data_IF_645422241937
#
_entry.id   IF_645422241937
#
_cell.length_a   1.000
_cell.length_b   1.000
_cell.length_c   1.000
_cell.angle_alpha   90.00
_cell.angle_beta   90.00
_cell.angle_gamma   90.00
#
_symmetry.space_group_name_H-M   'P 1'
#
loop_
_entity.id
_entity.type
_entity.pdbx_description
1 polymer ?
#
# COMPACT_ATOMS: atom_id res chain seq x y z
N UNK A 1 0.57 -7.91 25.30
CA UNK A 1 0.71 -6.80 24.61
C UNK A 1 0.39 -5.67 26.07
N UNK A 2 0.73 -4.26 25.30
CA UNK A 2 0.83 -3.02 26.83
C UNK A 2 -0.75 -2.32 26.90
N UNK A 3 -1.45 -3.37 26.77
CA UNK A 3 -3.07 -3.07 27.17
C UNK A 3 -3.61 -2.24 28.84
N UNK A 4 -3.91 -1.61 29.05
CA UNK A 4 -4.51 -1.27 30.14
C UNK A 4 -5.55 -0.30 29.92
N UNK A 5 -6.19 -0.02 31.37
CA UNK A 5 -7.57 0.35 31.13
C UNK A 5 -7.26 2.11 30.51
N UNK A 6 -6.12 2.70 31.15
CA UNK A 6 -5.63 3.83 30.73
C UNK A 6 -5.47 3.83 29.19
N UNK A 7 -4.82 3.33 28.68
CA UNK A 7 -4.14 3.06 27.55
C UNK A 7 -4.70 1.78 26.63
N UNK A 8 -5.92 1.19 26.30
CA UNK A 8 -6.77 0.41 25.96
C UNK A 8 -6.07 -0.05 24.38
N UNK A 9 -5.51 -1.29 24.35
CA UNK A 9 -5.20 -1.96 22.88
C UNK A 9 -6.36 -3.00 22.63
N UNK A 10 -7.42 -2.93 21.53
CA UNK A 10 -8.45 -3.62 21.21
C UNK A 10 -8.14 -3.95 19.99
N UNK A 11 -8.22 -5.13 19.67
CA UNK A 11 -9.20 -5.93 18.43
C UNK A 11 -10.61 -5.98 18.31
N UNK A 12 -10.71 -5.44 16.86
CA UNK A 12 -12.30 -5.37 16.31
C UNK A 12 -12.68 -6.25 15.33
N UNK A 13 -13.43 -7.37 15.43
CA UNK A 13 -13.37 -8.70 14.43
C UNK A 13 -14.61 -8.57 14.39
N UNK A 14 -15.09 -8.03 13.49
CA UNK A 14 -16.16 -8.05 12.43
C UNK A 14 -16.36 -8.93 10.95
N UNK A 15 -17.16 -9.47 11.46
CA UNK A 15 -18.09 -11.06 10.27
C UNK A 15 -18.23 -10.42 8.96
N UNK A 16 -18.43 -10.38 8.20
CA UNK A 16 -18.68 -10.25 7.28
C UNK A 16 -19.84 -11.12 6.05
N UNK A 17 -21.04 -10.54 6.00
CA UNK A 17 -22.05 -11.47 5.32
C UNK A 17 -21.50 -11.86 4.16
N UNK A 18 -20.51 -11.89 3.09
CA UNK A 18 -19.73 -12.40 2.22
C UNK A 18 -18.23 -12.31 1.92
N UNK A 19 -17.67 -13.13 1.09
CA UNK A 19 -16.57 -13.08 0.76
C UNK A 19 -16.05 -11.26 -0.11
N UNK A 20 -15.15 -10.98 0.30
CA UNK A 20 -14.79 -9.43 -0.61
C UNK A 20 -13.39 -9.82 -1.44
N UNK A 21 -12.89 -8.82 -2.33
CA UNK A 21 -11.63 -8.44 -2.98
C UNK A 21 -11.08 -7.94 -1.95
N UNK A 22 -9.81 -7.73 -2.39
CA UNK A 22 -8.89 -6.58 -1.66
C UNK A 22 -8.94 -5.29 -1.52
N UNK A 23 -9.51 -4.93 -3.00
CA UNK A 23 -9.75 -3.26 -2.78
C UNK A 23 -11.09 -3.07 -1.95
N UNK A 24 -11.85 -3.75 -1.97
CA UNK A 24 -13.66 -4.12 -1.54
C UNK A 24 -12.81 -4.29 0.25
N UNK A 25 -12.00 -5.12 0.42
CA UNK A 25 -11.90 -5.04 1.58
C UNK A 25 -11.17 -3.67 2.34
N UNK A 26 -10.04 -3.06 1.54
CA UNK A 26 -9.18 -1.86 2.26
C UNK A 26 -10.90 -0.46 2.28
N UNK A 27 -11.55 -0.37 1.11
CA UNK A 27 -12.77 0.41 1.05
C UNK A 27 -14.18 -0.01 2.33
N UNK A 28 -14.15 -1.31 2.48
CA UNK A 28 -15.06 -1.09 3.51
C UNK A 28 -14.23 -1.44 5.01
N UNK A 29 -13.28 -1.31 4.96
CA UNK A 29 -12.18 -1.28 6.42
C UNK A 29 -12.29 0.25 6.72
N UNK A 30 -11.81 0.87 5.85
CA UNK A 30 -11.36 1.95 5.75
C UNK A 30 -12.64 3.00 6.27
N UNK A 31 -13.86 2.73 5.41
CA UNK A 31 -14.90 3.29 5.98
C UNK A 31 -15.42 2.53 7.25
N UNK A 32 -15.40 1.90 7.66
CA UNK A 32 -16.22 1.20 8.81
C UNK A 32 -15.35 2.00 9.66
N UNK A 33 -13.71 2.16 9.76
CA UNK A 33 -13.01 2.94 10.71
C UNK A 33 -12.86 4.30 10.68
N UNK A 34 -13.48 5.30 9.63
CA UNK A 34 -14.18 6.64 9.47
C UNK A 34 -14.94 6.56 10.54
N UNK A 35 -15.81 5.89 10.50
CA UNK A 35 -17.41 6.07 10.97
C UNK A 35 -17.37 5.83 12.41
N UNK A 36 -16.24 4.69 13.10
CA UNK A 36 -15.24 4.82 14.15
C UNK A 36 -14.90 6.30 14.69
N UNK A 37 -14.16 6.55 13.98
CA UNK A 37 -12.91 7.83 14.24
C UNK A 37 -11.44 6.65 13.77
N UNK A 38 -11.03 7.26 13.11
CA UNK A 38 -10.14 6.48 12.16
C UNK A 38 -8.80 6.83 12.51
N UNK A 39 -8.56 7.87 13.30
CA UNK A 39 -7.41 7.95 13.84
C UNK A 39 -7.34 7.33 15.38
N UNK A 40 -8.05 6.09 15.35
CA UNK A 40 -7.71 5.20 16.95
C UNK A 40 -7.19 4.19 16.10
N UNK A 41 -7.57 3.67 15.18
CA UNK A 41 -6.77 2.35 13.98
C UNK A 41 -5.43 2.56 13.92
N UNK A 42 -4.99 1.22 13.67
CA UNK A 42 -3.41 0.91 13.32
C UNK A 42 -3.68 0.84 11.82
N UNK A 43 -2.77 2.01 11.08
CA UNK A 43 -3.16 2.18 9.55
C UNK A 43 -3.04 0.69 8.55
N UNK A 44 -2.04 -0.25 9.31
CA UNK A 44 -1.40 -1.51 8.63
C UNK A 44 -2.79 -2.79 8.44
N UNK A 45 -3.35 -2.00 9.76
CA UNK A 45 -4.89 -2.54 9.40
C UNK A 45 -5.95 -2.70 8.22
N UNK A 46 -5.63 -1.97 7.15
CA UNK A 46 -6.05 -1.53 6.13
C UNK A 46 -5.78 -3.03 4.98
N UNK A 47 -4.53 -3.27 5.32
CA UNK A 47 -3.47 -4.85 4.34
C UNK A 47 -4.37 -6.01 4.37
N UNK A 48 -5.00 -6.36 3.08
CA UNK A 48 -5.45 -7.39 3.35
C UNK A 48 -5.07 -8.71 4.00
N UNK A 49 -3.80 -8.72 2.83
CA UNK A 49 -2.68 -9.58 3.52
C UNK A 49 -1.94 -9.87 5.09
N UNK A 50 -2.67 -8.90 5.57
CA UNK A 50 -1.97 -8.47 7.22
C UNK A 50 -1.77 -9.26 8.12
N UNK A 51 -1.04 -10.90 8.55
CA UNK A 51 -0.63 -11.20 9.64
C UNK A 51 -1.78 -10.66 11.02
N UNK A 52 -2.77 -11.17 11.75
CA UNK A 52 -3.75 -11.17 12.72
C UNK A 52 -2.79 -12.28 13.83
N UNK A 53 -1.87 -11.88 14.85
CA UNK A 53 -1.75 -13.20 15.83
C UNK A 53 -2.93 -13.28 16.86
N UNK A 54 -3.03 -14.32 17.11
CA UNK A 54 -3.92 -14.89 17.93
C UNK A 54 -3.79 -13.71 19.22
N UNK A 55 -4.95 -13.33 20.05
CA UNK A 55 -4.92 -12.16 21.29
C UNK A 55 -4.36 -13.11 22.24
N UNK A 56 -3.33 -12.55 23.12
CA UNK A 56 -2.47 -12.97 24.09
C UNK A 56 -2.17 -11.46 25.25
N UNK A 57 -1.96 -12.08 25.86
CA UNK A 57 -1.54 -10.89 27.20
C UNK A 57 -0.63 -11.66 28.14
N UNK A 58 0.07 -10.82 28.90
CA UNK A 58 1.00 -10.96 29.72
C UNK A 58 0.33 -12.00 31.47
N UNK A 59 0.89 -12.60 31.88
CA UNK A 59 0.50 -13.00 33.13
C UNK A 59 0.03 -12.36 33.94
N UNK A 60 0.81 -11.21 34.37
CA UNK A 60 0.57 -9.81 35.11
C UNK A 60 -0.85 -8.74 34.95
N UNK A 61 -0.74 -9.22 33.03
CA UNK A 61 -2.04 -8.05 32.25
C UNK A 61 -3.23 -8.34 31.82
N UNK A 62 -4.70 -8.07 31.70
CA UNK A 62 -5.69 -8.10 31.62
C UNK A 62 -6.25 -8.53 30.29
N UNK A 63 -6.57 -9.67 30.56
CA UNK A 63 -7.08 -9.60 29.07
C UNK A 63 -8.90 -9.79 29.44
N UNK A 64 -9.65 -8.69 28.36
CA UNK A 64 -10.80 -8.61 28.11
C UNK A 64 -11.13 -9.12 26.73
N UNK A 65 -12.58 -10.05 26.67
CA UNK A 65 -13.22 -10.56 25.54
C UNK A 65 -14.46 -10.25 25.41
N UNK A 66 -15.13 -9.52 24.62
CA UNK A 66 -16.64 -9.50 24.62
C UNK A 66 -17.05 -9.80 23.40
N UNK A 67 -18.10 -10.23 23.30
CA UNK A 67 -18.77 -11.15 22.27
C UNK A 67 -20.26 -10.43 21.63
N UNK A 68 -20.46 -9.55 20.96
CA UNK A 68 -21.96 -8.83 20.25
C UNK A 68 -22.47 -9.64 19.68
N UNK A 69 -23.68 -10.32 19.68
CA UNK A 69 -24.48 -11.02 18.70
C UNK A 69 -25.01 -9.81 18.03
N UNK A 70 -25.23 -9.53 16.72
CA UNK A 70 -25.70 -9.24 15.76
C UNK A 70 -25.78 -9.92 14.40
N UNK A 71 -25.73 -9.33 13.22
CA UNK A 71 -25.98 -9.70 11.77
C UNK A 71 -24.45 -9.48 10.98
N UNK A 72 -24.37 -10.11 10.24
CA UNK A 72 -22.86 -9.82 9.70
C UNK A 72 -22.89 -8.67 9.16
N UNK A 73 -21.74 -8.01 9.05
CA UNK A 73 -21.83 -6.84 8.35
C UNK A 73 -21.97 -6.68 6.65
N UNK A 74 -22.87 -6.27 5.75
CA UNK A 74 -23.14 -6.15 4.51
C UNK A 74 -21.80 -5.60 3.90
N UNK A 75 -20.76 -5.64 3.27
CA UNK A 75 -20.04 -4.85 2.62
C UNK A 75 -21.03 -4.22 1.83
N UNK A 76 -21.86 -4.73 1.15
CA UNK A 76 -22.72 -4.12 -0.07
C UNK A 76 -23.04 -2.87 0.22
N UNK A 77 -23.81 -3.10 1.56
CA UNK A 77 -24.30 -1.45 2.51
C UNK A 77 -23.18 -0.34 2.89
N UNK A 78 -21.84 -0.87 2.99
CA UNK A 78 -20.73 -0.22 3.43
C UNK A 78 -20.44 0.48 2.11
N UNK A 79 -20.33 -0.27 1.10
CA UNK A 79 -19.84 0.25 -0.11
C UNK A 79 -20.58 1.69 -1.04
N UNK A 80 -21.70 0.91 -0.34
CA UNK A 80 -22.99 1.82 -1.01
C UNK A 80 -22.68 3.14 -0.42
N UNK A 81 -22.52 3.74 0.86
CA UNK A 81 -21.87 4.72 1.64
C UNK A 81 -20.99 5.95 0.47
N UNK A 82 -19.74 5.30 -0.13
CA UNK A 82 -19.21 5.96 -0.99
C UNK A 82 -19.99 6.44 -2.13
N UNK A 83 -19.47 7.40 -2.58
CA UNK A 83 -20.00 8.01 -4.15
C UNK A 83 -19.30 6.99 -5.23
N UNK A 84 -18.23 6.90 -5.35
CA UNK A 84 -17.60 5.44 -5.81
C UNK A 84 -16.82 4.82 -5.37
N UNK A 85 -16.86 4.15 -4.48
CA UNK A 85 -15.95 3.23 -3.84
C UNK A 85 -14.80 2.72 -4.52
N UNK A 86 -14.70 2.50 -5.61
CA UNK A 86 -13.72 2.43 -6.91
C UNK A 86 -12.39 2.85 -6.87
N UNK A 87 -13.10 4.41 -6.77
CA UNK A 87 -11.91 5.54 -6.69
C UNK A 87 -11.27 6.08 -5.31
N UNK A 88 -10.32 4.88 -5.29
CA UNK A 88 -9.41 5.04 -4.21
C UNK A 88 -8.98 6.53 -3.63
N UNK A 89 -9.18 7.26 -4.43
CA UNK A 89 -8.90 8.63 -3.92
C UNK A 89 -10.08 9.03 -2.94
N UNK A 90 -11.31 8.25 -2.96
CA UNK A 90 -12.37 8.71 -1.98
C UNK A 90 -11.97 7.94 -0.76
N UNK A 91 -10.82 7.19 -0.46
CA UNK A 91 -10.93 6.45 1.09
C UNK A 91 -10.99 7.08 1.76
N UNK A 92 -11.30 7.04 3.05
CA UNK A 92 -10.67 7.70 4.23
C UNK A 92 -9.44 7.02 4.50
N UNK A 93 -8.34 8.49 4.73
CA UNK A 93 -7.22 7.97 5.53
C UNK A 93 -6.89 9.24 6.93
N UNK A 94 -6.20 8.32 7.75
CA UNK A 94 -5.53 8.92 8.75
C UNK A 94 -4.64 10.39 8.27
N UNK A 95 -4.37 10.85 9.79
CA UNK A 95 -3.85 12.11 9.38
C UNK A 95 -2.37 11.07 9.42
N UNK A 96 -1.99 10.52 10.30
CA UNK A 96 -0.72 9.61 10.01
C UNK A 96 -0.01 9.12 8.69
N UNK A 97 -0.78 8.02 8.35
CA UNK A 97 -0.37 7.96 6.89
C UNK A 97 -0.28 9.24 6.02
N UNK A 98 -1.19 10.33 6.50
CA UNK A 98 -0.62 11.29 5.31
C UNK A 98 0.73 11.83 5.62
N UNK A 99 0.97 12.14 6.87
CA UNK A 99 1.99 12.38 7.10
C UNK A 99 3.51 11.24 7.20
N UNK A 100 2.99 9.73 7.10
CA UNK A 100 4.26 9.24 7.02
C UNK A 100 4.59 9.09 5.15
N UNK A 101 3.30 8.86 4.71
CA UNK A 101 4.27 9.27 2.80
C UNK A 101 4.33 10.67 2.73
N UNK A 102 4.25 11.65 3.50
CA UNK A 102 4.90 13.01 3.39
C UNK A 102 5.84 13.06 3.21
N UNK A 103 6.19 12.23 4.76
CA UNK A 103 7.64 12.07 6.01
C UNK A 103 8.96 11.11 4.80
N UNK A 104 8.41 10.26 4.38
CA UNK A 104 9.02 9.21 3.77
C UNK A 104 9.20 9.81 2.03
N UNK A 105 8.82 10.26 1.55
CA UNK A 105 8.84 11.51 0.27
C UNK A 105 10.17 12.26 0.98
N UNK A 106 10.16 12.86 1.69
CA UNK A 106 11.38 13.84 2.00
C UNK A 106 12.49 13.06 2.84
N UNK A 107 12.70 12.30 3.29
CA UNK A 107 13.59 11.25 3.85
C UNK A 107 14.43 10.12 3.10
N UNK A 108 13.47 9.91 1.67
CA UNK A 108 13.95 9.35 0.82
C UNK A 108 15.41 10.56 0.26
N UNK A 109 16.15 9.75 0.20
CA UNK A 109 17.26 10.58 -0.39
C UNK A 109 17.13 11.10 -2.27
N UNK A 110 17.11 12.60 -2.65
CA UNK A 110 16.34 12.54 -3.95
C UNK A 110 16.88 11.47 -5.06
N UNK A 111 16.08 10.77 -5.72
CA UNK A 111 16.52 9.72 -6.28
C UNK A 111 17.58 10.09 -7.52
N UNK A 112 17.19 11.64 -8.21
CA UNK A 112 18.16 12.35 -9.21
C UNK A 112 19.79 12.79 -8.84
N UNK A 113 20.03 12.50 -7.32
CA UNK A 113 21.20 12.50 -6.82
C UNK A 113 22.06 11.62 -6.42
N UNK A 114 21.47 9.99 -6.39
CA UNK A 114 21.52 8.89 -6.32
C UNK A 114 22.96 8.55 -7.37
N UNK A 115 24.04 7.75 -6.58
CA UNK A 115 25.14 7.65 -7.64
C UNK A 115 24.84 6.20 -8.61
N UNK A 116 25.57 6.03 -9.46
CA UNK A 116 25.20 4.80 -10.36
C UNK A 116 23.92 4.08 -11.05
N UNK A 117 23.44 3.48 -11.26
CA UNK A 117 22.36 3.05 -12.15
C UNK A 117 20.99 3.87 -11.97
N UNK A 118 20.69 3.69 -10.64
CA UNK A 118 19.03 4.41 -9.83
C UNK A 118 19.43 5.65 -10.25
N UNK A 119 20.50 6.66 -10.28
CA UNK A 119 20.42 7.87 -9.92
C UNK A 119 20.40 8.42 -11.63
N UNK A 120 21.60 7.26 -12.84
CA UNK A 120 21.13 7.44 -13.85
C UNK A 120 19.94 7.29 -14.85
N UNK A 121 19.48 6.43 -14.13
CA UNK A 121 17.73 5.69 -14.86
C UNK A 121 16.77 6.73 -14.43
N UNK A 122 17.00 7.35 -12.93
CA UNK A 122 16.19 8.38 -12.32
C UNK A 122 15.86 10.05 -12.97
N UNK A 123 16.99 10.36 -13.75
CA UNK A 123 17.61 11.36 -14.36
C UNK A 123 17.27 11.63 -16.17
N UNK A 124 17.06 10.34 -16.51
CA UNK A 124 16.71 9.52 -18.09
C UNK A 124 15.25 9.71 -17.63
N UNK A 125 14.66 9.14 -17.03
CA UNK A 125 13.15 9.14 -16.71
C UNK A 125 12.48 9.54 -15.46
N UNK A 126 11.69 10.98 -15.45
CA UNK A 126 10.74 10.45 -14.20
C UNK A 126 10.22 9.18 -14.08
N UNK A 127 8.88 9.26 -12.71
CA UNK A 127 8.25 8.06 -12.61
C UNK A 127 7.18 7.99 -13.44
N UNK A 128 6.54 9.35 -13.81
CA UNK A 128 5.60 8.77 -15.20
C UNK A 128 5.77 8.42 -16.25
N UNK A 129 6.55 8.97 -16.46
CA UNK A 129 7.58 8.53 -18.15
C UNK A 129 8.00 6.94 -17.84
N UNK A 130 8.79 6.46 -16.77
CA UNK A 130 8.97 5.29 -16.66
C UNK A 130 8.02 4.32 -16.71
N UNK A 131 7.09 4.53 -15.73
CA UNK A 131 4.97 4.23 -15.78
C UNK A 131 4.52 4.01 -17.72
N UNK A 132 4.96 5.08 -18.28
CA UNK A 132 4.27 5.20 -19.41
C UNK A 132 5.06 4.27 -20.89
N UNK A 133 5.91 4.40 -20.39
CA UNK A 133 7.30 3.27 -21.72
C UNK A 133 7.81 2.10 -21.29
N UNK A 134 7.87 1.81 -19.87
CA UNK A 134 7.82 0.23 -19.50
C UNK A 134 6.79 -0.19 -18.64
N UNK A 135 5.81 0.06 -18.37
CA UNK A 135 4.76 -0.50 -17.80
C UNK A 135 3.97 -0.46 -18.10
N UNK A 136 2.93 -0.18 -19.74
CA UNK A 136 1.68 0.28 -20.53
C UNK A 136 1.09 -0.86 -19.95
N UNK A 137 1.41 -1.86 -19.84
CA UNK A 137 0.45 -2.82 -19.69
C UNK A 137 0.15 -3.67 -18.32
N UNK A 138 0.88 -2.51 -17.10
CA UNK A 138 0.75 -2.65 -15.68
C UNK A 138 -0.20 -1.55 -15.06
N UNK A 139 0.51 -0.30 -15.25
CA UNK A 139 -0.88 1.42 -15.32
C UNK A 139 -0.99 1.77 -16.55
N UNK A 140 -2.31 2.41 -16.22
CA UNK A 140 -2.69 3.51 -16.75
C UNK A 140 -3.05 4.85 -16.62
N UNK A 141 -2.97 5.85 -17.31
CA UNK A 141 -3.50 6.87 -16.35
C UNK A 141 -5.08 6.90 -15.92
N UNK A 142 -4.78 7.44 -15.56
CA UNK A 142 -6.60 7.61 -14.24
C UNK A 142 -7.11 8.61 -14.70
N UNK A 143 -8.72 9.06 -14.73
CA UNK A 143 -9.69 9.65 -15.30
C UNK A 143 -9.21 11.08 -14.21
N UNK A 144 -8.63 10.56 -13.04
CA UNK A 144 -8.14 11.62 -12.06
C UNK A 144 -6.44 12.11 -12.22
N UNK A 145 -6.15 13.47 -12.76
CA UNK A 145 -5.14 14.20 -12.64
C UNK A 145 -3.92 14.02 -12.06
N UNK A 146 -3.14 13.09 -11.92
CA UNK A 146 -1.53 12.53 -11.72
C UNK A 146 -1.83 11.62 -10.75
N UNK A 147 -2.71 10.48 -11.41
CA UNK A 147 -2.99 9.49 -10.68
C UNK A 147 -2.94 8.27 -11.69
N UNK A 148 -2.59 7.18 -11.57
CA UNK A 148 -2.60 6.07 -12.38
C UNK A 148 -3.71 5.00 -11.93
N UNK A 149 -4.13 3.82 -12.46
CA UNK A 149 -4.62 2.64 -12.02
C UNK A 149 -4.46 1.66 -12.70
N UNK A 150 -3.65 0.72 -11.46
CA UNK A 150 -3.54 -0.55 -11.25
C UNK A 150 -4.35 -1.70 -12.33
N UNK A 151 -4.01 -1.96 -13.60
CA UNK A 151 -4.72 -2.32 -14.59
C UNK A 151 -5.64 -3.90 -13.94
N UNK A 152 -4.92 -4.68 -12.83
CA UNK A 152 -5.44 -6.13 -12.35
C UNK A 152 -6.58 -5.58 -11.15
N UNK A 153 -6.37 -4.13 -10.94
CA UNK A 153 -7.37 -3.92 -9.92
C UNK A 153 -8.55 -3.47 -10.31
N UNK A 154 -9.54 -3.81 -9.09
CA UNK A 154 -10.57 -3.82 -8.88
C UNK A 154 -11.32 -1.84 -9.02
N UNK A 155 -10.19 -1.11 -8.01
CA UNK A 155 -10.04 0.08 -7.71
C UNK A 155 -9.82 1.25 -8.98
N UNK A 156 -10.10 2.26 -8.80
CA UNK A 156 -8.83 2.80 -9.99
C UNK A 156 -8.37 4.61 -8.67
N UNK A 157 -7.75 5.35 -9.62
CA UNK A 157 -7.02 6.15 -9.21
C UNK A 157 -5.71 5.88 -7.89
N UNK A 158 -5.30 4.64 -7.36
CA UNK A 158 -5.14 4.32 -6.60
C UNK A 158 -3.60 4.99 -6.45
N UNK A 159 -2.67 4.67 -7.59
CA UNK A 159 -1.29 5.27 -7.83
C UNK A 159 -1.51 6.67 -8.10
N UNK A 160 -0.51 7.44 -6.94
CA UNK A 160 -0.51 8.34 -6.74
C UNK A 160 1.36 8.54 -6.95
N UNK A 161 1.76 9.78 -8.24
CA UNK A 161 2.86 10.51 -8.52
C UNK A 161 2.97 11.78 -7.42
N UNK A 162 4.56 11.27 -6.67
CA UNK A 162 5.20 12.71 -5.74
C UNK A 162 6.06 13.45 -6.22
N UNK A 163 5.78 14.60 -6.89
CA UNK A 163 6.78 15.50 -7.52
C UNK A 163 8.04 15.16 -9.02
N UNK A 164 6.78 14.34 -9.30
CA UNK A 164 7.49 13.17 -10.73
C UNK A 164 8.59 12.45 -10.16
N UNK A 165 9.26 12.04 -9.23
CA UNK A 165 10.42 11.32 -8.65
C UNK A 165 9.92 10.25 -7.73
N UNK A 166 8.72 9.81 -7.58
CA UNK A 166 7.95 9.01 -6.52
C UNK A 166 6.86 8.39 -7.34
N UNK A 167 6.27 7.30 -6.71
CA UNK A 167 5.25 6.64 -6.73
C UNK A 167 4.43 5.78 -6.04
N UNK A 168 3.73 5.83 -5.45
CA UNK A 168 3.15 5.10 -4.39
C UNK A 168 1.71 4.83 -4.66
N UNK A 169 1.38 3.26 -4.58
CA UNK A 169 0.37 2.31 -4.83
C UNK A 169 -0.27 2.20 -3.52
N UNK A 170 -1.93 2.17 -3.74
CA UNK A 170 -3.13 1.82 -2.35
C UNK A 170 -3.43 1.07 -3.13
N UNK A 171 -2.98 0.21 -4.32
CA UNK A 171 -4.01 -0.62 -5.02
C UNK A 171 -3.87 -2.10 -4.26
N UNK A 172 -4.24 -3.09 -3.21
CA UNK A 172 -3.56 -3.97 -2.77
C UNK A 172 -3.42 -5.26 -3.68
N UNK A 173 -3.78 -5.23 -4.53
CA UNK A 173 -3.82 -6.33 -5.69
C UNK A 173 -2.36 -6.16 -6.39
N UNK A 174 -1.64 -4.77 -6.40
CA UNK A 174 -0.53 -4.62 -6.61
C UNK A 174 0.94 -4.66 -5.95
N UNK A 175 2.03 -5.73 -6.88
CA UNK A 175 2.74 -6.11 -5.84
C UNK A 175 3.53 -5.48 -5.07
N UNK A 176 3.58 -3.82 -5.06
CA UNK A 176 4.32 -2.96 -5.04
C UNK A 176 3.56 -1.89 -4.12
N UNK A 177 1.99 -2.18 -3.39
CA UNK A 177 1.14 -1.51 -2.95
C UNK A 177 2.00 -1.76 -1.65
N UNK A 178 1.49 -0.25 -0.84
CA UNK A 178 2.04 -0.07 0.59
C UNK A 178 3.54 1.00 0.18
N UNK A 179 4.58 1.09 -0.83
CA UNK A 179 5.94 1.21 -0.65
C UNK A 179 5.92 2.21 -1.93
N UNK A 180 7.15 3.39 -1.39
CA UNK A 180 7.45 4.93 -2.39
C UNK A 180 8.31 4.64 -3.14
N UNK A 181 8.32 4.55 -3.97
CA UNK A 181 8.88 3.67 -4.83
C UNK A 181 9.25 5.18 -6.32
N UNK A 182 10.77 5.29 -6.41
CA UNK A 182 11.41 5.90 -7.41
C UNK A 182 10.87 5.47 -9.01
N UNK A 183 11.69 5.54 -10.39
CA UNK A 183 11.04 5.42 -11.62
C UNK A 183 12.20 3.75 -11.64
N UNK A 184 13.41 4.00 -10.96
CA UNK A 184 14.10 2.44 -10.85
C UNK A 184 13.74 1.98 -10.36
N UNK A 185 13.26 1.72 -9.16
CA UNK A 185 12.72 0.69 -8.42
C UNK A 185 11.15 -0.13 -8.84
N UNK A 186 10.33 1.04 -9.09
CA UNK A 186 8.94 0.84 -9.60
C UNK A 186 9.16 -0.28 -10.94
N UNK A 187 9.78 0.15 -11.63
CA UNK A 187 10.36 -0.37 -13.37
C UNK A 187 11.08 -1.92 -12.43
N UNK A 188 11.79 -2.23 -12.11
CA UNK A 188 12.51 -3.51 -11.25
C UNK A 188 11.92 -3.83 -10.56
N UNK A 189 10.65 -3.57 -9.85
CA UNK A 189 9.90 -4.70 -8.96
C UNK A 189 9.10 -5.35 -9.97
N UNK A 190 8.26 -4.63 -10.98
CA UNK A 190 7.20 -5.19 -11.86
C UNK A 190 8.09 -5.97 -12.53
N UNK A 191 9.23 -5.24 -13.22
CA UNK A 191 9.53 -6.25 -14.70
C UNK A 191 10.28 -7.65 -14.15
N UNK A 192 10.88 -7.25 -13.12
CA UNK A 192 12.35 -8.38 -12.45
C UNK A 192 11.94 -8.69 -10.91
N UNK A 193 10.61 -8.32 -10.28
CA UNK A 193 11.17 -8.70 -8.94
C UNK A 193 10.71 -10.11 -8.84
N UNK A 194 9.94 -10.58 -9.30
CA UNK A 194 10.09 -12.20 -9.30
C UNK A 194 11.06 -13.06 -9.48
N UNK A 195 12.37 -12.36 -9.53
CA UNK A 195 13.54 -13.34 -9.21
C UNK A 195 14.33 -13.33 -8.09
N UNK A 196 13.64 -12.03 -6.96
CA UNK A 196 13.95 -12.59 -5.57
C UNK A 196 13.27 -13.15 -4.85
N UNK A 197 12.11 -13.74 -5.08
CA UNK A 197 11.57 -14.30 -4.66
C UNK A 197 12.01 -15.73 -3.67
N UNK A 198 13.55 -16.43 -4.12
CA UNK A 198 14.03 -17.36 -3.33
C UNK A 198 15.26 -16.23 -2.95
N UNK A 199 15.05 -15.53 -2.82
CA UNK A 199 16.47 -14.27 -1.87
C UNK A 199 15.91 -14.60 -0.40
N UNK A 200 16.87 -14.79 0.55
CA UNK A 200 16.84 -14.42 2.00
C UNK A 200 16.23 -12.83 2.09
N UNK A 201 15.09 -12.35 3.05
CA UNK A 201 15.12 -11.12 2.97
C UNK A 201 15.80 -10.28 3.96
N UNK A 202 17.07 -11.00 3.94
CA UNK A 202 18.14 -9.82 4.97
C UNK A 202 19.32 -9.79 3.32
N UNK A 203 18.95 -9.65 2.28
CA UNK A 203 19.72 -9.64 1.14
C UNK A 203 19.91 -8.02 1.13
N UNK A 204 21.02 -7.55 1.03
CA UNK A 204 20.90 -6.47 0.24
C UNK A 204 20.27 -5.76 -0.84
N UNK A 205 19.32 -4.97 -0.81
CA UNK A 205 19.23 -4.57 -2.36
C UNK A 205 20.10 -4.68 -3.52
N UNK A 206 21.41 -3.91 -2.98
CA UNK A 206 22.06 -4.55 -4.33
C UNK A 206 22.84 -5.91 -5.20
N UNK A 207 22.17 -6.47 -4.32
CA UNK A 207 22.72 -7.93 -4.21
C UNK A 207 21.38 -8.57 -4.88
N UNK A 208 20.20 -8.01 -4.45
CA UNK A 208 19.17 -9.14 -5.19
C UNK A 208 19.55 -9.50 -6.93
N UNK A 209 18.68 -10.22 -7.46
CA UNK A 209 18.81 -10.45 -8.84
C UNK A 209 17.99 -9.52 -9.30
N UNK A 210 16.82 -9.37 -9.13
CA UNK A 210 15.96 -8.06 -9.69
C UNK A 210 16.54 -7.02 -9.86
N UNK A 211 17.76 -6.42 -8.88
CA UNK A 211 18.73 -5.51 -9.32
C UNK A 211 19.60 -5.24 -10.29
N UNK A 212 20.31 -7.00 -10.25
CA UNK A 212 21.04 -7.01 -11.32
C UNK A 212 20.39 -6.78 -12.60
N UNK A 213 19.26 -7.68 -12.62
CA UNK A 213 18.73 -7.54 -14.13
C UNK A 213 18.03 -6.14 -14.67
N UNK A 214 17.69 -5.34 -13.86
CA UNK A 214 17.13 -4.03 -13.77
C UNK A 214 18.65 -3.22 -14.22
N UNK A 215 19.51 -3.28 -13.71
CA UNK A 215 20.69 -2.48 -13.98
C UNK A 215 21.10 -2.85 -15.25
N UNK A 216 21.16 -4.10 -16.10
CA UNK A 216 21.51 -4.43 -17.55
C UNK A 216 20.46 -4.44 -17.99
N UNK A 217 19.08 -4.28 -17.87
CA UNK A 217 18.76 -3.65 -18.25
C UNK A 217 18.07 -1.79 -18.82
N UNK A 218 18.75 -1.36 -17.82
CA UNK A 218 18.95 0.28 -17.65
C UNK A 218 20.33 0.88 -18.47
N UNK A 219 21.08 -0.08 -18.65
CA UNK A 219 22.40 0.04 -19.51
C UNK A 219 22.17 -0.04 -20.85
N UNK A 220 21.00 -0.86 -21.52
CA UNK A 220 20.98 -1.53 -22.62
C UNK A 220 19.48 -0.32 -23.41
N UNK A 221 19.15 0.51 -22.47
CA UNK A 221 18.27 1.52 -23.18
C UNK A 221 18.59 3.02 -22.95
#
# INVERSE_FOLDING_TARGET
HKHTPENPRLRLIIPLSREVTPDEYIAVARKVADEIGIEQFDDTTYEPSRLMYWPSTSSDGEFVFREIEGEPLSPDMVLAKYKDWRNAAEWPVSNRQRAVVRHEARQQADPLTKPGAIGAFCRAYSVRDAIETFLPSVYRPSAMAGRYDYIPADSQAGVVIYDEKFCYSHHASDPVCGQLLNAFDVVRLHRFGQLDTKTSEDTEPGKLPSFKAMREFAVQD
#
